data_IF_938404524670
#
_entry.id   IF_938404524670
#
_cell.length_a   1.000
_cell.length_b   1.000
_cell.length_c   1.000
_cell.angle_alpha   90.00
_cell.angle_beta   90.00
_cell.angle_gamma   90.00
#
_symmetry.space_group_name_H-M   'P 1'
#
loop_
_entity.id
_entity.type
_entity.pdbx_description
1 polymer ?
#
# COMPACT_ATOMS: atom_id res chain seq x y z
N UNK A 1 2.21 29.74 9.12
CA UNK A 1 3.36 29.88 10.08
C UNK A 1 2.80 28.17 11.05
N UNK A 2 3.82 27.29 10.21
CA UNK A 2 3.50 26.03 10.21
C UNK A 2 3.79 25.45 11.67
N UNK A 3 2.86 25.16 12.77
CA UNK A 3 2.94 24.28 14.19
C UNK A 3 3.70 23.67 14.15
N UNK A 4 4.51 23.35 13.72
CA UNK A 4 6.05 22.02 14.01
C UNK A 4 6.33 21.72 15.45
N UNK A 5 5.04 21.63 15.89
CA UNK A 5 5.60 21.19 17.77
C UNK A 5 5.53 19.84 17.62
N UNK A 6 5.02 18.82 17.18
CA UNK A 6 5.08 17.39 17.35
C UNK A 6 6.05 16.52 16.26
N UNK A 7 6.95 17.00 16.15
CA UNK A 7 8.02 16.42 15.53
C UNK A 7 9.47 15.69 15.81
N UNK A 8 9.41 16.58 17.31
CA UNK A 8 10.75 16.38 18.31
C UNK A 8 10.65 14.60 18.46
N UNK A 9 9.42 14.41 19.24
CA UNK A 9 9.01 13.10 19.61
C UNK A 9 9.73 12.21 18.23
N UNK A 10 9.19 12.41 17.34
CA UNK A 10 9.33 11.13 16.13
C UNK A 10 10.95 10.88 15.74
N UNK A 11 11.21 12.12 15.60
CA UNK A 11 13.15 12.27 15.36
C UNK A 11 13.59 11.66 16.27
N UNK A 12 13.32 11.79 17.92
CA UNK A 12 13.96 10.94 18.42
C UNK A 12 13.90 9.92 19.19
N UNK A 13 12.58 8.65 18.16
CA UNK A 13 12.31 7.75 18.05
C UNK A 13 13.20 7.09 17.24
N UNK A 14 13.34 7.35 16.08
CA UNK A 14 13.82 6.82 14.54
C UNK A 14 15.80 7.16 15.08
N UNK A 15 16.03 8.59 15.83
CA UNK A 15 17.13 8.36 16.71
C UNK A 15 17.85 7.47 17.37
N UNK A 16 16.78 6.86 18.91
CA UNK A 16 16.86 5.91 19.42
C UNK A 16 17.32 4.21 18.72
N UNK A 17 16.07 4.37 17.21
CA UNK A 17 16.56 2.95 16.84
C UNK A 17 17.85 2.78 16.25
N UNK A 18 18.15 4.14 15.41
CA UNK A 18 19.53 4.20 14.69
C UNK A 18 20.72 4.12 15.67
N UNK A 19 20.77 4.80 16.99
CA UNK A 19 21.43 4.76 18.10
C UNK A 19 21.66 3.61 18.51
N UNK A 20 20.95 2.87 19.00
CA UNK A 20 20.88 1.46 19.49
C UNK A 20 21.24 0.54 18.66
N UNK A 21 21.30 0.44 17.81
CA UNK A 21 22.13 0.12 16.07
C UNK A 21 23.61 -0.71 16.30
N UNK A 22 24.01 0.99 16.78
CA UNK A 22 25.13 1.38 17.14
C UNK A 22 25.82 0.68 18.70
N UNK A 23 25.10 0.25 19.40
CA UNK A 23 25.66 0.22 21.05
C UNK A 23 25.33 -1.40 21.29
N UNK A 24 25.17 -2.43 20.48
CA UNK A 24 25.38 -3.70 21.17
C UNK A 24 26.92 -4.31 21.58
N UNK A 25 27.09 -4.03 22.83
CA UNK A 25 28.15 -5.41 22.80
C UNK A 25 28.82 -6.43 22.45
N UNK A 26 29.45 -6.48 21.61
CA UNK A 26 30.33 -7.82 21.43
C UNK A 26 30.17 -9.25 21.86
N UNK A 27 29.88 -9.98 20.75
CA UNK A 27 29.65 -11.23 20.29
C UNK A 27 30.33 -11.39 18.92
N UNK A 28 31.40 -11.47 18.82
CA UNK A 28 32.74 -12.10 17.25
C UNK A 28 32.02 -12.86 16.21
N UNK A 29 30.84 -12.55 16.09
CA UNK A 29 29.68 -13.00 14.77
C UNK A 29 30.59 -11.94 13.91
N UNK A 30 31.35 -12.03 12.86
CA UNK A 30 31.43 -11.26 11.88
C UNK A 30 30.64 -10.90 10.50
N UNK A 31 29.65 -9.88 11.14
CA UNK A 31 28.79 -9.11 10.63
C UNK A 31 29.48 -8.75 9.08
N UNK A 32 28.15 -9.89 8.52
CA UNK A 32 28.46 -9.59 6.65
C UNK A 32 27.67 -8.20 6.37
N UNK A 33 27.76 -6.91 5.66
CA UNK A 33 27.02 -6.27 5.05
C UNK A 33 26.70 -6.41 3.30
N UNK A 34 25.70 -6.81 3.12
CA UNK A 34 25.10 -6.65 1.60
C UNK A 34 24.72 -5.71 1.11
N UNK A 35 25.14 -5.08 0.08
CA UNK A 35 24.33 -3.78 -0.52
C UNK A 35 22.93 -4.61 -1.93
N UNK A 36 22.50 -3.96 -1.77
CA UNK A 36 21.61 -4.20 -3.47
C UNK A 36 20.84 -2.70 -3.72
N UNK A 37 21.25 -2.39 -5.05
CA UNK A 37 20.65 -1.04 -5.69
C UNK A 37 20.08 -1.51 -6.43
N UNK A 38 18.84 -1.20 -6.76
CA UNK A 38 18.23 -1.36 -8.21
C UNK A 38 17.72 0.25 -8.92
N UNK A 39 18.06 0.14 -10.08
CA UNK A 39 16.81 1.51 -10.95
C UNK A 39 15.31 0.61 -10.60
N UNK A 40 14.42 1.43 -9.91
CA UNK A 40 13.21 1.56 -9.85
C UNK A 40 12.53 1.89 -11.35
N UNK A 41 11.95 0.97 -12.30
CA UNK A 41 11.40 1.57 -13.23
C UNK A 41 9.68 1.31 -13.24
N UNK A 42 8.75 2.31 -13.50
CA UNK A 42 7.32 1.96 -13.22
C UNK A 42 7.07 2.25 -14.27
N UNK A 43 6.06 1.48 -14.76
CA UNK A 43 4.90 2.08 -15.67
C UNK A 43 3.26 1.92 -15.08
N UNK A 44 2.26 3.08 -14.75
CA UNK A 44 0.71 2.60 -14.18
C UNK A 44 0.15 3.49 -15.24
N UNK A 45 -0.78 3.34 -15.94
CA UNK A 45 -1.95 3.66 -16.46
C UNK A 45 -2.32 5.16 -15.68
N UNK A 46 -2.55 4.62 -14.55
CA UNK A 46 -2.94 5.93 -13.82
C UNK A 46 -1.93 7.01 -13.05
N UNK A 47 -0.42 6.22 -13.39
CA UNK A 47 0.55 6.84 -12.89
C UNK A 47 1.60 6.99 -13.61
N UNK A 48 1.25 6.92 -14.84
CA UNK A 48 2.45 7.15 -15.85
C UNK A 48 3.42 6.50 -16.05
N UNK A 49 4.69 6.61 -16.64
CA UNK A 49 6.24 6.37 -16.76
C UNK A 49 6.57 6.77 -15.29
N UNK A 50 7.25 5.81 -14.43
CA UNK A 50 8.13 6.57 -13.58
C UNK A 50 9.44 6.00 -13.28
N UNK A 51 10.54 6.44 -12.56
CA UNK A 51 11.66 6.20 -12.61
C UNK A 51 12.19 6.54 -11.33
N UNK A 52 13.37 6.09 -10.79
CA UNK A 52 13.86 6.28 -9.44
C UNK A 52 14.80 5.08 -8.97
N UNK A 53 15.46 4.93 -7.78
CA UNK A 53 16.02 3.99 -6.93
C UNK A 53 15.85 3.48 -5.79
N UNK A 54 15.77 2.32 -5.09
CA UNK A 54 15.70 1.13 -4.12
C UNK A 54 17.10 1.26 -4.03
N UNK A 55 17.50 1.62 -3.03
CA UNK A 55 19.00 1.37 -2.30
C UNK A 55 18.53 0.28 -0.82
N UNK A 56 19.36 -0.72 -0.65
CA UNK A 56 19.09 -2.08 0.48
C UNK A 56 20.52 -1.93 0.78
N UNK A 57 20.62 -2.01 2.05
CA UNK A 57 21.98 -2.12 2.86
C UNK A 57 21.54 -3.55 4.06
N UNK A 58 22.07 -4.75 4.24
CA UNK A 58 21.45 -5.63 5.48
C UNK A 58 22.92 -6.01 5.65
N UNK A 59 22.44 -6.46 6.75
CA UNK A 59 23.28 -6.79 8.07
C UNK A 59 23.04 -8.38 8.17
N UNK A 60 23.57 -9.03 7.40
CA UNK A 60 23.72 -10.55 7.80
C UNK A 60 24.07 -10.93 9.09
N UNK A 61 24.13 -11.51 9.70
CA UNK A 61 24.43 -12.40 11.45
C UNK A 61 24.18 -13.49 11.89
N UNK A 62 24.34 -14.74 12.27
CA UNK A 62 24.27 -16.24 12.36
C UNK A 62 23.16 -16.20 13.08
N UNK A 63 22.20 -16.72 12.94
CA UNK A 63 20.73 -17.03 14.09
C UNK A 63 19.47 -15.94 13.52
N UNK A 64 19.98 -14.53 12.66
CA UNK A 64 19.46 -13.61 12.18
C UNK A 64 18.39 -14.38 10.77
N UNK A 65 16.89 -14.36 10.47
CA UNK A 65 16.53 -14.85 9.28
C UNK A 65 15.56 -13.50 9.36
N UNK A 66 15.01 -12.88 7.97
CA UNK A 66 16.44 -13.37 6.73
C UNK A 66 17.29 -12.46 7.30
N UNK A 67 17.47 -11.17 7.87
CA UNK A 67 18.65 -10.47 8.08
C UNK A 67 18.73 -10.14 9.33
N UNK A 68 19.93 -9.70 10.34
CA UNK A 68 19.57 -8.82 11.43
C UNK A 68 19.38 -7.47 11.43
N UNK A 69 19.57 -6.57 10.43
CA UNK A 69 19.61 -5.47 10.15
C UNK A 69 18.68 -5.14 9.05
N UNK A 70 17.99 -4.31 8.26
CA UNK A 70 17.96 -3.68 6.80
C UNK A 70 18.06 -2.45 6.61
N UNK A 71 18.61 -1.54 6.04
CA UNK A 71 18.05 -0.13 5.69
C UNK A 71 17.50 0.10 3.99
N UNK A 72 16.72 0.25 4.31
CA UNK A 72 16.25 0.61 2.50
C UNK A 72 15.57 2.69 2.20
N UNK A 73 16.22 3.04 1.27
CA UNK A 73 15.99 4.30 0.62
C UNK A 73 15.51 4.06 -0.41
N UNK A 74 14.67 4.76 -0.67
CA UNK A 74 13.12 4.76 -2.31
C UNK A 74 12.99 6.00 -2.15
N UNK A 75 13.72 6.81 -3.64
CA UNK A 75 13.16 7.93 -4.68
C UNK A 75 12.55 7.49 -5.71
N UNK A 76 10.93 7.69 -5.96
CA UNK A 76 10.69 7.11 -6.90
C UNK A 76 9.42 8.26 -7.58
N UNK A 77 9.93 9.22 -9.04
CA UNK A 77 9.11 9.99 -9.55
C UNK A 77 8.60 9.36 -10.67
N UNK A 78 7.36 10.21 -11.34
CA UNK A 78 6.66 9.24 -12.07
C UNK A 78 6.28 10.65 -13.38
N UNK A 79 5.80 11.04 -14.59
CA UNK A 79 5.49 11.35 -15.79
C UNK A 79 4.05 12.51 -15.37
N UNK A 80 3.78 12.01 -14.04
CA UNK A 80 2.15 12.62 -13.94
C UNK A 80 2.62 13.06 -12.22
N UNK A 81 3.98 13.17 -12.11
CA UNK A 81 4.17 14.37 -11.25
C UNK A 81 4.08 13.45 -9.58
N UNK A 82 3.89 12.41 -9.67
CA UNK A 82 3.66 11.63 -8.46
C UNK A 82 5.12 11.30 -7.83
N UNK A 83 5.18 11.33 -6.52
CA UNK A 83 6.38 11.70 -5.72
C UNK A 83 6.08 10.47 -4.46
N UNK A 84 7.29 9.49 -4.79
CA UNK A 84 7.11 8.69 -3.71
C UNK A 84 8.29 8.70 -2.60
N UNK A 85 8.89 9.00 -1.70
CA UNK A 85 10.04 8.79 -1.38
C UNK A 85 10.11 8.07 0.13
N UNK A 86 10.94 7.21 0.54
CA UNK A 86 10.78 6.34 1.61
C UNK A 86 11.97 6.29 2.02
N UNK A 87 12.66 6.38 3.72
CA UNK A 87 13.12 5.62 4.48
C UNK A 87 12.74 4.67 5.33
N UNK A 88 13.31 2.75 5.30
CA UNK A 88 12.93 2.17 5.92
C UNK A 88 13.96 1.44 6.96
N UNK A 89 13.72 1.11 8.13
CA UNK A 89 14.46 0.24 8.92
C UNK A 89 13.75 -0.58 9.74
N UNK A 90 14.51 -2.63 9.16
CA UNK A 90 14.08 -3.07 9.74
C UNK A 90 14.97 -4.18 10.29
N UNK A 91 14.86 -4.39 11.95
CA UNK A 91 15.37 -4.77 12.69
C UNK A 91 14.58 -6.13 13.42
N UNK A 92 15.34 -7.54 12.95
CA UNK A 92 14.63 -8.51 13.50
C UNK A 92 15.56 -9.48 14.50
N UNK A 93 14.90 -9.69 15.62
CA UNK A 93 14.77 -10.09 17.09
C UNK A 93 16.00 -8.90 17.58
N UNK A 94 15.72 -7.62 17.49
CA UNK A 94 15.71 -6.19 18.06
C UNK A 94 16.48 -6.80 20.07
N UNK A 95 17.23 -6.13 20.53
CA UNK A 95 18.33 -6.45 22.01
C UNK A 95 18.05 -8.08 21.54
N UNK A 96 18.25 -9.06 20.86
CA UNK A 96 18.51 -10.43 21.01
C UNK A 96 17.31 -10.99 21.55
N UNK A 97 15.95 -9.80 21.81
CA UNK A 97 15.07 -10.97 22.24
C UNK A 97 13.70 -11.16 20.35
N UNK A 98 12.65 -12.14 21.18
CA UNK A 98 11.99 -12.35 19.58
C UNK A 98 10.88 -11.04 19.51
N UNK A 99 11.55 -9.82 19.04
CA UNK A 99 11.42 -9.24 19.00
C UNK A 99 11.12 -8.34 17.62
N UNK A 100 10.61 -7.93 16.31
CA UNK A 100 10.85 -7.38 15.05
C UNK A 100 10.46 -5.84 15.48
N UNK A 101 11.58 -5.32 15.06
CA UNK A 101 10.89 -3.24 15.02
C UNK A 101 10.86 -3.10 13.06
N UNK A 102 10.16 -2.04 13.07
CA UNK A 102 10.08 -1.67 11.56
C UNK A 102 9.85 -0.52 11.82
N UNK A 103 10.68 0.72 11.34
CA UNK A 103 10.33 1.94 11.18
C UNK A 103 10.53 2.67 10.24
N UNK A 104 9.53 3.67 9.66
CA UNK A 104 9.66 4.06 8.01
C UNK A 104 9.31 5.36 8.58
N UNK A 105 9.93 6.81 7.67
CA UNK A 105 9.36 7.83 7.46
C UNK A 105 9.72 8.05 5.97
N UNK A 106 8.06 8.71 4.85
CA UNK A 106 8.21 8.82 3.74
C UNK A 106 7.33 10.09 3.75
N UNK A 107 7.64 10.52 2.54
CA UNK A 107 6.60 11.63 1.67
C UNK A 107 5.67 10.95 0.61
N UNK A 108 4.64 11.28 0.37
CA UNK A 108 3.92 10.93 -0.89
C UNK A 108 3.46 12.52 -1.38
N UNK A 109 3.56 12.44 -2.59
CA UNK A 109 2.73 13.80 -2.97
C UNK A 109 2.12 13.12 -4.94
N UNK A 110 0.42 13.68 -5.05
CA UNK A 110 0.46 13.01 -6.36
C UNK A 110 -0.75 14.84 -6.65
N UNK A 111 -0.28 15.14 -7.97
CA UNK A 111 -1.48 15.92 -8.32
C UNK A 111 -2.84 15.25 -9.10
N UNK A 112 -3.05 13.98 -9.22
CA UNK A 112 -3.56 13.62 -10.14
C UNK A 112 -4.09 12.36 -9.78
N UNK A 113 -4.73 12.05 -8.36
CA UNK A 113 -5.50 10.53 -7.88
C UNK A 113 -6.52 11.16 -8.18
N UNK A 114 -7.16 9.59 -9.15
CA UNK A 114 -8.20 9.21 -9.09
C UNK A 114 -9.43 9.54 -7.86
N UNK A 115 -10.72 10.11 -8.24
CA UNK A 115 -11.71 10.12 -7.56
C UNK A 115 -12.72 10.37 -8.12
N UNK A 116 -13.39 9.14 -8.28
CA UNK A 116 -14.58 9.22 -9.20
C UNK A 116 -15.99 8.79 -8.39
N UNK A 117 -15.83 9.97 -7.26
CA UNK A 117 -17.23 10.03 -6.17
C UNK A 117 -17.52 8.44 -5.27
N UNK A 118 -18.51 8.98 -4.79
CA UNK A 118 -18.89 8.38 -3.69
C UNK A 118 -19.65 6.98 -3.98
N UNK A 119 -19.27 5.67 -3.63
CA UNK A 119 -19.03 4.78 -4.35
C UNK A 119 -19.83 4.33 -5.12
N UNK A 120 -21.28 3.93 -4.47
CA UNK A 120 -22.41 3.56 -5.43
C UNK A 120 -22.47 4.33 -6.85
N UNK A 121 -22.34 5.27 -6.73
CA UNK A 121 -22.19 6.54 -8.11
C UNK A 121 -21.36 6.39 -8.29
N UNK A 122 -20.02 5.69 -8.23
CA UNK A 122 -18.31 5.51 -8.78
C UNK A 122 -18.31 5.77 -9.98
N UNK A 123 -18.52 7.12 -10.69
CA UNK A 123 -18.20 6.97 -12.35
C UNK A 123 -17.77 8.11 -12.65
N UNK A 124 -16.63 7.52 -13.12
CA UNK A 124 -14.95 8.30 -13.84
C UNK A 124 -15.61 8.29 -15.31
N UNK A 125 -16.70 8.06 -15.66
CA UNK A 125 -16.73 8.57 -17.57
C UNK A 125 -16.58 9.67 -17.50
N UNK A 126 -15.86 9.77 -19.28
CA UNK A 126 -15.53 11.46 -19.40
C UNK A 126 -16.94 12.26 -20.04
N UNK A 127 -18.21 11.57 -20.13
CA UNK A 127 -19.53 11.95 -20.56
C UNK A 127 -20.14 12.85 -19.89
N UNK A 128 -20.03 11.95 -18.22
CA UNK A 128 -20.41 12.69 -16.46
C UNK A 128 -19.53 14.09 -16.46
N UNK A 129 -18.14 14.22 -16.83
CA UNK A 129 -17.11 15.52 -17.07
C UNK A 129 -18.09 16.44 -18.06
N UNK A 130 -18.05 15.97 -19.27
CA UNK A 130 -18.80 16.94 -20.18
C UNK A 130 -19.85 17.29 -20.19
N UNK A 131 -20.76 16.55 -19.47
CA UNK A 131 -22.10 17.35 -19.09
C UNK A 131 -22.13 18.46 -17.78
N UNK A 132 -21.41 17.90 -16.64
CA UNK A 132 -21.07 18.95 -15.90
C UNK A 132 -20.02 20.59 -16.74
N UNK A 133 -19.27 20.37 -17.68
CA UNK A 133 -18.51 21.36 -18.23
C UNK A 133 -19.66 21.88 -18.91
N UNK A 134 -20.48 21.49 -19.69
CA UNK A 134 -21.53 22.04 -20.52
C UNK A 134 -22.53 22.46 -19.21
N UNK A 135 -22.70 22.14 -18.07
CA UNK A 135 -23.98 22.94 -16.90
C UNK A 135 -23.02 24.04 -16.19
N UNK A 136 -21.92 24.36 -16.88
CA UNK A 136 -20.78 25.60 -16.35
C UNK A 136 -20.82 26.79 -17.31
N UNK A 137 -21.32 26.09 -18.28
CA UNK A 137 -21.02 26.94 -19.79
C UNK A 137 -19.92 27.32 -20.08
N UNK A 138 -18.44 25.95 -19.74
CA UNK A 138 -17.25 26.25 -20.28
C UNK A 138 -17.07 25.46 -21.85
N UNK A 139 -16.92 26.50 -22.55
CA UNK A 139 -16.40 26.76 -23.88
C UNK A 139 -14.90 26.22 -24.24
N UNK A 140 -14.44 25.50 -25.08
CA UNK A 140 -13.11 25.27 -26.21
C UNK A 140 -12.10 24.82 -25.14
N UNK A 141 -10.92 25.40 -24.80
CA UNK A 141 -9.77 25.07 -23.63
C UNK A 141 -9.80 25.29 -22.60
N UNK A 142 -10.68 25.60 -21.86
CA UNK A 142 -11.41 25.40 -20.78
C UNK A 142 -12.05 24.06 -20.49
N UNK A 143 -12.89 23.89 -21.05
CA UNK A 143 -14.08 22.41 -21.20
C UNK A 143 -12.57 21.11 -21.15
N UNK A 144 -12.19 21.64 -21.98
CA UNK A 144 -10.67 20.45 -21.88
C UNK A 144 -10.11 20.15 -20.29
N UNK A 145 -9.73 21.16 -20.17
CA UNK A 145 -8.84 21.56 -18.81
C UNK A 145 -9.68 21.30 -17.91
N UNK A 146 -11.01 21.08 -17.92
CA UNK A 146 -11.76 20.83 -16.74
C UNK A 146 -12.13 19.55 -16.94
N UNK A 147 -12.57 18.66 -17.77
CA UNK A 147 -12.53 17.37 -18.09
C UNK A 147 -12.04 16.47 -18.01
N UNK A 148 -10.46 16.67 -18.01
CA UNK A 148 -9.19 16.17 -17.85
C UNK A 148 -8.74 16.01 -15.87
N UNK A 149 -9.34 17.21 -15.61
CA UNK A 149 -9.23 17.00 -14.50
C UNK A 149 -10.02 16.92 -12.90
N UNK A 150 -11.41 16.62 -13.84
CA UNK A 150 -12.70 17.21 -13.01
C UNK A 150 -12.71 15.55 -11.98
N UNK A 151 -12.06 14.60 -12.12
CA UNK A 151 -12.22 13.11 -11.21
C UNK A 151 -10.70 12.88 -10.46
N UNK A 152 -9.93 14.33 -10.57
CA UNK A 152 -8.83 14.15 -9.63
C UNK A 152 -8.34 15.10 -8.16
N UNK A 153 -7.89 14.20 -7.92
CA UNK A 153 -7.73 14.42 -5.94
C UNK A 153 -6.36 15.05 -6.40
N UNK A 154 -5.65 15.76 -5.51
CA UNK A 154 -4.65 16.31 -5.10
C UNK A 154 -4.45 16.65 -3.77
N UNK A 155 -3.12 15.66 -3.20
CA UNK A 155 -2.88 15.60 -1.75
C UNK A 155 -1.57 15.53 -1.70
N UNK A 156 -0.88 15.97 -0.27
CA UNK A 156 0.47 15.22 0.00
C UNK A 156 0.77 14.85 0.91
N UNK A 157 1.08 14.25 1.37
CA UNK A 157 1.53 13.41 2.88
C UNK A 157 2.91 13.03 3.57
N UNK A 158 3.26 13.46 4.55
CA UNK A 158 4.47 13.38 5.10
C UNK A 158 3.90 12.09 6.64
N UNK A 159 4.79 11.00 6.38
CA UNK A 159 4.14 9.70 7.37
C UNK A 159 5.36 9.50 8.06
N UNK A 160 5.32 9.22 9.23
CA UNK A 160 6.34 8.52 9.90
C UNK A 160 5.37 7.65 10.77
N UNK A 161 5.86 5.87 10.84
CA UNK A 161 5.58 4.48 11.39
C UNK A 161 6.68 4.18 11.77
N UNK A 162 5.81 3.43 12.99
CA UNK A 162 7.01 2.31 14.09
C UNK A 162 5.95 1.56 14.18
N UNK A 163 6.00 0.24 13.80
CA UNK A 163 5.71 -1.19 13.40
C UNK A 163 6.41 -1.60 14.42
N UNK A 164 5.96 -2.92 15.08
CA UNK A 164 6.49 -3.86 15.86
C UNK A 164 5.75 -5.59 15.89
N UNK A 165 6.37 -6.43 16.03
CA UNK A 165 6.02 -7.44 15.77
C UNK A 165 6.59 -8.78 17.68
N UNK A 166 5.95 -9.05 18.37
CA UNK A 166 6.62 -9.63 19.11
C UNK A 166 6.20 -11.22 18.87
N UNK A 167 6.95 -11.58 18.61
CA UNK A 167 6.95 -13.70 18.86
C UNK A 167 5.98 -13.79 20.21
N UNK A 168 4.78 -14.52 20.00
CA UNK A 168 5.16 -15.04 21.48
C UNK A 168 4.45 -16.48 21.79
N UNK A 169 4.56 -17.15 20.31
CA UNK A 169 4.44 -18.85 20.33
C UNK A 169 4.97 -19.25 19.10
N UNK A 170 5.63 -20.27 19.19
CA UNK A 170 6.23 -20.79 17.79
C UNK A 170 5.90 -22.49 17.67
N UNK A 171 5.24 -22.80 17.02
CA UNK A 171 5.07 -24.59 16.65
C UNK A 171 4.95 -24.58 15.08
N UNK A 172 3.38 -25.08 14.42
CA UNK A 172 3.34 -25.51 13.41
C UNK A 172 3.22 -23.79 12.48
N UNK A 173 2.86 -22.69 13.26
CA UNK A 173 2.88 -21.42 12.63
C UNK A 173 3.37 -20.29 13.80
N UNK A 174 3.61 -19.46 13.45
CA UNK A 174 4.27 -18.36 14.26
C UNK A 174 3.58 -17.48 14.82
N UNK A 175 2.72 -17.39 15.91
CA UNK A 175 1.78 -16.54 16.28
C UNK A 175 2.63 -15.08 17.27
N UNK A 176 2.18 -14.12 16.68
CA UNK A 176 2.90 -12.66 16.90
C UNK A 176 1.98 -11.67 17.50
N UNK A 177 1.93 -11.06 18.20
CA UNK A 177 1.44 -9.78 18.92
C UNK A 177 2.42 -8.70 17.81
N UNK A 178 1.29 -7.65 17.45
CA UNK A 178 1.48 -6.75 16.84
C UNK A 178 1.07 -5.72 17.04
N UNK A 179 1.35 -4.42 16.74
CA UNK A 179 1.49 -3.27 17.21
C UNK A 179 1.80 -1.82 16.06
N UNK A 180 1.58 -1.29 16.26
CA UNK A 180 1.71 0.41 15.30
C UNK A 180 1.46 1.54 15.75
N UNK A 181 2.10 2.29 15.59
CA UNK A 181 1.54 3.71 15.56
C UNK A 181 2.39 4.30 14.06
N UNK A 182 1.44 5.12 13.81
CA UNK A 182 1.34 5.72 12.56
C UNK A 182 1.54 7.34 13.03
N UNK A 183 1.79 8.45 12.79
CA UNK A 183 1.69 9.67 12.30
C UNK A 183 1.79 10.05 10.93
N UNK A 184 0.90 11.02 10.31
CA UNK A 184 0.87 11.07 9.01
C UNK A 184 0.24 12.91 8.96
N UNK A 185 0.64 13.21 8.67
CA UNK A 185 0.18 14.69 8.12
C UNK A 185 -0.18 15.10 6.96
N UNK A 186 -1.32 15.78 6.56
CA UNK A 186 -2.02 15.67 5.12
C UNK A 186 -2.41 17.05 4.82
N UNK A 187 -2.14 17.48 3.42
CA UNK A 187 -2.23 18.51 2.66
C UNK A 187 -2.98 18.37 1.64
N UNK A 188 -4.15 19.12 1.21
CA UNK A 188 -4.40 19.73 -0.18
C UNK A 188 -3.63 20.71 -0.41
N UNK A 189 -2.71 20.81 -1.82
CA UNK A 189 -2.04 21.79 -2.41
C UNK A 189 -2.58 22.13 -4.22
N UNK A 190 -2.90 23.35 -4.24
CA UNK A 190 -3.53 23.57 -5.86
C UNK A 190 -1.97 24.00 -6.13
N UNK A 191 -2.46 22.89 -7.14
CA UNK A 191 -0.88 22.75 -8.60
C UNK A 191 -1.75 23.73 -9.55
N UNK A 192 -1.42 25.39 -9.27
CA UNK A 192 -2.36 26.26 -10.20
C UNK A 192 -2.00 25.78 -11.73
N UNK A 193 -0.87 25.39 -11.91
CA UNK A 193 -0.38 24.71 -13.74
C UNK A 193 -1.30 23.34 -14.26
N UNK A 194 -2.60 22.73 -13.35
CA UNK A 194 -3.18 22.15 -13.86
C UNK A 194 -4.69 22.20 -14.09
N UNK A 195 -5.00 23.24 -13.59
CA UNK A 195 -6.35 23.35 -14.04
C UNK A 195 -7.26 24.23 -12.61
N UNK A 196 -8.64 24.67 -12.98
CA UNK A 196 -9.05 24.80 -11.47
C UNK A 196 -9.64 23.57 -10.60
N UNK A 197 -8.89 23.30 -9.61
CA UNK A 197 -9.39 22.22 -8.62
C UNK A 197 -10.54 22.11 -7.74
N UNK A 198 -11.21 23.93 -7.41
CA UNK A 198 -12.69 24.35 -6.87
C UNK A 198 -13.61 23.14 -7.88
N UNK A 199 -13.31 23.24 -9.00
CA UNK A 199 -14.61 23.05 -9.75
C UNK A 199 -14.44 21.07 -10.21
N UNK A 200 -13.72 20.29 -9.16
CA UNK A 200 -13.56 18.98 -9.30
C UNK A 200 -14.48 18.23 -8.69
N UNK A 201 -14.91 17.10 -8.93
CA UNK A 201 -15.73 16.17 -7.95
C UNK A 201 -15.37 16.05 -6.15
N UNK A 202 -14.27 16.30 -6.91
CA UNK A 202 -13.63 15.75 -5.16
C UNK A 202 -13.92 17.09 -3.92
N UNK A 203 -13.88 18.55 -4.58
CA UNK A 203 -13.82 19.63 -3.92
C UNK A 203 -15.04 20.05 -3.30
N UNK A 204 -16.08 19.42 -4.57
CA UNK A 204 -17.73 19.59 -4.12
C UNK A 204 -18.41 18.80 -3.20
N UNK A 205 -17.74 17.26 -3.07
CA UNK A 205 -18.15 16.26 -2.30
C UNK A 205 -17.60 16.39 -1.22
N UNK A 206 -16.48 17.07 -1.06
CA UNK A 206 -15.38 17.76 0.35
C UNK A 206 -15.09 19.31 0.39
N UNK A 207 -16.04 20.08 0.40
CA UNK A 207 -15.55 21.35 0.73
C UNK A 207 -14.97 21.56 2.20
N UNK A 208 -13.81 22.65 1.67
CA UNK A 208 -12.51 23.02 2.25
C UNK A 208 -13.61 23.59 3.78
N UNK A 209 -14.24 24.52 3.65
CA UNK A 209 -14.99 25.45 4.59
C UNK A 209 -15.95 24.11 5.39
N UNK A 210 -16.25 22.85 5.23
CA UNK A 210 -17.66 22.28 5.81
C UNK A 210 -16.42 20.40 6.19
N UNK A 211 -15.67 20.39 5.61
CA UNK A 211 -15.47 18.97 6.02
C UNK A 211 -13.71 18.95 6.04
N UNK A 212 -12.93 18.64 7.07
CA UNK A 212 -11.69 18.85 7.32
C UNK A 212 -11.20 18.04 6.41
N UNK A 213 -10.00 18.31 5.65
CA UNK A 213 -9.11 17.12 5.26
C UNK A 213 -7.56 17.12 4.99
N UNK A 214 -7.63 18.14 5.67
CA UNK A 214 -5.56 18.74 6.29
C UNK A 214 -5.32 18.76 7.74
N UNK A 215 -4.78 18.22 7.97
CA UNK A 215 -4.11 18.03 8.96
C UNK A 215 -3.19 17.08 9.45
N UNK A 216 -2.78 16.24 11.33
CA UNK A 216 -2.59 15.76 11.82
C UNK A 216 -3.30 14.28 11.73
N UNK A 217 -2.89 13.63 11.86
CA UNK A 217 -3.56 12.17 12.17
C UNK A 217 -2.27 11.51 12.49
N UNK A 218 -3.34 10.69 14.15
CA UNK A 218 -1.80 9.89 14.90
C UNK A 218 -2.69 8.52 14.95
N UNK A 219 -2.29 7.31 14.15
CA UNK A 219 -3.33 6.07 14.77
C UNK A 219 -2.44 5.81 15.67
N UNK A 220 -2.73 4.58 16.05
CA UNK A 220 -2.61 3.44 16.87
C UNK A 220 -3.17 1.92 16.47
N UNK A 221 -2.56 0.73 16.23
CA UNK A 221 -2.81 0.02 16.26
C UNK A 221 -2.70 -1.78 16.73
N UNK A 222 -3.00 -2.35 17.20
CA UNK A 222 -2.66 -3.53 17.76
C UNK A 222 -3.67 -4.71 17.28
N UNK A 223 -2.85 -6.06 17.71
CA UNK A 223 -3.42 -6.91 16.69
C UNK A 223 -2.58 -8.30 16.53
N UNK A 224 -3.42 -9.35 16.44
CA UNK A 224 -2.64 -10.83 16.46
C UNK A 224 -1.97 -11.30 14.87
N UNK A 225 -0.78 -11.50 14.41
CA UNK A 225 -0.55 -11.92 13.43
C UNK A 225 -0.42 -13.71 13.08
N UNK A 226 -0.70 -14.56 12.69
CA UNK A 226 -0.27 -16.36 12.81
C UNK A 226 0.55 -15.92 11.32
N UNK A 227 1.88 -16.88 11.30
CA UNK A 227 2.36 -17.34 9.90
C UNK A 227 3.13 -18.87 9.91
N UNK A 228 2.77 -18.93 8.95
CA UNK A 228 3.03 -20.68 8.33
C UNK A 228 3.53 -20.74 7.37
N UNK A 229 3.92 -19.55 6.57
CA UNK A 229 4.34 -19.35 5.31
C UNK A 229 5.84 -20.35 5.17
N UNK A 230 6.18 -20.70 4.48
CA UNK A 230 7.48 -21.23 3.85
C UNK A 230 8.66 -20.40 3.59
N UNK A 231 8.00 -18.60 3.05
CA UNK A 231 9.18 -18.16 2.80
C UNK A 231 8.02 -16.80 2.55
N UNK A 232 8.50 -15.65 3.28
CA UNK A 232 7.89 -14.12 3.38
C UNK A 232 7.76 -13.74 2.28
N UNK A 233 8.76 -14.02 1.06
CA UNK A 233 8.51 -13.30 0.18
C UNK A 233 7.81 -13.40 -1.32
N UNK A 234 8.47 -14.89 -1.22
CA UNK A 234 8.05 -16.16 -2.56
C UNK A 234 7.46 -16.83 -2.00
N UNK A 235 6.32 -17.40 -0.68
CA UNK A 235 5.53 -18.25 -0.59
C UNK A 235 5.31 -19.27 -1.56
N UNK A 236 5.03 -20.56 -1.09
CA UNK A 236 4.84 -21.99 -2.24
C UNK A 236 3.74 -22.57 -1.29
N UNK A 237 4.06 -22.39 -0.06
CA UNK A 237 2.98 -23.28 1.37
C UNK A 237 2.69 -22.42 2.57
N UNK A 238 1.58 -23.17 2.72
CA UNK A 238 1.27 -22.32 4.42
C UNK A 238 0.20 -21.14 3.80
N UNK A 239 -0.06 -20.40 5.37
CA UNK A 239 -1.10 -19.26 5.26
C UNK A 239 -0.57 -18.18 6.39
N UNK A 240 -0.88 -17.01 6.17
CA UNK A 240 -0.85 -15.97 7.19
C UNK A 240 -2.36 -15.58 7.43
N UNK A 241 -2.35 -15.49 8.71
CA UNK A 241 -3.70 -15.05 9.42
C UNK A 241 -3.11 -13.41 10.27
N UNK A 242 -4.35 -12.73 9.97
CA UNK A 242 -4.16 -11.08 10.72
C UNK A 242 -5.44 -10.69 11.15
N UNK A 243 -5.60 -10.19 12.34
CA UNK A 243 -6.40 -9.55 12.93
C UNK A 243 -5.92 -8.27 13.82
N UNK A 244 -6.67 -7.59 13.71
CA UNK A 244 -5.97 -6.05 14.24
C UNK A 244 -7.40 -4.79 14.54
N UNK A 245 -7.33 -4.18 15.09
CA UNK A 245 -7.87 -3.17 15.80
C UNK A 245 -7.13 -1.48 15.67
N UNK A 246 -7.66 -0.78 15.06
CA UNK A 246 -6.48 0.16 15.19
C UNK A 246 -8.17 1.53 15.50
N UNK A 247 -7.38 3.26 15.92
CA UNK A 247 -7.78 4.09 15.99
C UNK A 247 -6.91 5.51 16.36
N UNK A 248 -7.66 6.29 16.30
CA UNK A 248 -7.20 7.95 16.67
C UNK A 248 -8.21 8.48 17.03
N UNK A 249 -7.80 9.50 18.07
CA UNK A 249 -8.50 10.18 18.77
C UNK A 249 -7.73 11.98 19.15
N UNK A 250 -8.56 12.73 19.46
CA UNK A 250 -8.00 14.22 19.76
C UNK A 250 -6.84 14.08 20.52
N UNK A 251 -7.47 13.85 21.46
CA UNK A 251 -6.35 13.46 23.28
C UNK A 251 -4.72 12.92 22.57
N UNK A 252 -4.72 12.16 21.32
CA UNK A 252 -3.18 11.52 20.53
C UNK A 252 -2.93 13.02 19.64
N UNK A 253 -3.45 14.04 19.83
CA UNK A 253 -3.15 15.09 19.04
C UNK A 253 -3.70 14.87 17.48
N UNK A 254 -4.67 13.66 17.00
CA UNK A 254 -4.99 13.54 15.87
C UNK A 254 -6.14 14.86 16.07
N UNK A 255 -6.54 15.17 14.34
CA UNK A 255 -7.66 16.03 14.06
C UNK A 255 -8.91 15.33 14.31
N UNK A 256 -8.46 13.95 14.05
CA UNK A 256 -9.94 13.33 13.75
C UNK A 256 -9.88 12.21 14.67
N UNK A 257 -11.25 11.76 14.81
CA UNK A 257 -11.38 10.97 16.02
C UNK A 257 -11.74 9.20 14.99
N UNK A 258 -11.58 7.89 15.26
CA UNK A 258 -12.06 6.99 14.48
C UNK A 258 -11.60 6.23 15.01
N UNK A 259 -12.36 4.50 14.99
CA UNK A 259 -11.66 3.44 15.06
C UNK A 259 -12.23 2.40 14.33
N UNK A 260 -11.43 1.69 13.97
CA UNK A 260 -11.28 0.41 12.79
C UNK A 260 -10.78 -1.13 12.91
N UNK A 261 -11.53 -1.80 12.55
CA UNK A 261 -11.07 -3.65 12.56
C UNK A 261 -10.50 -4.03 10.85
N UNK A 262 -9.63 -4.92 11.10
CA UNK A 262 -9.02 -5.45 9.84
C UNK A 262 -8.89 -6.97 10.23
N UNK A 263 -9.32 -7.46 9.19
CA UNK A 263 -9.08 -8.96 9.27
C UNK A 263 -8.23 -9.59 7.84
N UNK A 264 -7.55 -10.48 7.69
CA UNK A 264 -6.80 -10.31 6.81
C UNK A 264 -5.96 -12.10 6.80
N UNK A 265 -6.05 -12.28 5.48
CA UNK A 265 -6.08 -13.82 5.45
C UNK A 265 -4.90 -14.36 4.03
N UNK A 266 -4.05 -15.06 4.02
CA UNK A 266 -3.31 -15.38 2.88
C UNK A 266 -3.09 -17.01 2.94
N UNK A 267 -3.44 -17.53 1.87
CA UNK A 267 -3.21 -19.16 1.45
C UNK A 267 -2.43 -19.28 0.36
N UNK A 268 -1.66 -20.14 0.54
CA UNK A 268 -0.83 -20.69 -0.13
C UNK A 268 -0.12 -21.85 -0.14
N UNK A 269 -0.88 -22.73 -1.41
CA UNK A 269 -1.35 -24.23 -1.55
C UNK A 269 -0.18 -24.50 -3.09
N UNK A 270 0.70 -25.48 -2.75
CA UNK A 270 1.59 -26.47 -3.80
C UNK A 270 0.41 -27.52 -4.52
N UNK A 271 0.52 -27.36 -5.63
CA UNK A 271 -0.18 -28.03 -6.04
C UNK A 271 0.37 -29.69 -6.76
N UNK A 272 1.68 -29.36 -6.86
CA UNK A 272 3.13 -30.25 -7.07
C UNK A 272 4.04 -30.55 -5.83
N UNK A 273 4.60 -31.69 -6.17
CA UNK A 273 5.83 -31.97 -5.39
C UNK A 273 7.16 -31.16 -5.63
N UNK A 274 7.02 -30.51 -6.40
CA UNK A 274 8.47 -29.85 -7.06
C UNK A 274 8.16 -28.23 -6.39
N UNK A 275 6.77 -28.10 -6.30
CA UNK A 275 6.02 -26.66 -5.56
C UNK A 275 6.26 -25.89 -6.83
N UNK A 276 6.19 -26.04 -8.39
CA UNK A 276 6.15 -25.24 -9.46
C UNK A 276 4.79 -24.49 -9.53
N UNK A 277 3.75 -25.16 -9.19
CA UNK A 277 2.30 -24.60 -9.27
C UNK A 277 1.56 -24.52 -8.32
N UNK A 278 1.31 -23.05 -8.23
CA UNK A 278 0.38 -22.92 -6.37
C UNK A 278 -0.37 -21.52 -6.96
N UNK A 279 -1.49 -22.30 -6.32
CA UNK A 279 -2.48 -21.38 -5.56
C UNK A 279 -2.42 -20.87 -4.47
N UNK A 280 -2.44 -19.14 -4.98
CA UNK A 280 -2.32 -18.29 -3.82
C UNK A 280 -3.31 -17.68 -3.46
N UNK A 281 -3.91 -17.16 -2.64
CA UNK A 281 -5.24 -16.22 -2.36
C UNK A 281 -4.98 -15.55 -0.94
N UNK A 282 -5.75 -14.13 -1.84
CA UNK A 282 -5.79 -13.38 -0.11
C UNK A 282 -6.97 -12.62 -0.27
N UNK A 283 -7.41 -12.84 1.45
CA UNK A 283 -9.12 -11.99 1.64
C UNK A 283 -8.42 -10.78 2.78
N UNK A 284 -9.24 -9.71 2.46
CA UNK A 284 -8.87 -8.85 3.86
C UNK A 284 -10.45 -8.24 3.65
N UNK A 285 -10.78 -7.68 5.27
CA UNK A 285 -12.37 -6.82 5.67
C UNK A 285 -11.33 -6.26 6.31
N UNK A 286 -11.57 -4.86 6.01
CA UNK A 286 -11.66 -3.85 6.53
C UNK A 286 -12.52 -2.87 7.00
N UNK A 287 -13.02 -3.04 8.04
CA UNK A 287 -13.59 -1.68 8.93
C UNK A 287 -13.79 -0.50 9.11
N UNK A 288 -14.30 0.54 9.24
CA UNK A 288 -14.27 1.49 10.26
C UNK A 288 -15.14 2.93 9.70
N UNK A 289 -15.35 3.14 11.52
CA UNK A 289 -16.46 4.30 12.26
C UNK A 289 -15.87 5.42 12.35
N UNK A 290 -16.29 6.69 12.35
CA UNK A 290 -15.71 8.11 12.57
C UNK A 290 -15.44 8.93 12.05
N UNK A 291 -14.46 9.58 12.11
CA UNK A 291 -14.36 10.78 11.33
C UNK A 291 -12.53 10.33 10.92
N UNK A 292 -12.55 10.77 9.81
CA UNK A 292 -11.33 10.68 8.79
C UNK A 292 -11.05 11.67 7.64
N UNK A 293 -9.81 11.71 7.43
CA UNK A 293 -9.54 12.40 5.71
C UNK A 293 -10.02 10.99 5.04
N UNK A 294 -10.54 11.91 3.42
CA UNK A 294 -10.08 10.58 2.14
C UNK A 294 -9.07 9.65 2.30
N UNK A 295 -8.06 10.28 1.69
CA UNK A 295 -7.16 9.78 2.31
C UNK A 295 -6.49 8.54 3.08
N UNK A 296 -6.88 8.95 4.20
CA UNK A 296 -6.71 7.92 5.18
C UNK A 296 -8.12 6.79 5.15
N UNK A 297 -9.06 7.21 4.83
CA UNK A 297 -10.42 6.52 4.55
C UNK A 297 -9.84 5.50 3.69
N UNK A 298 -9.19 5.47 2.84
CA UNK A 298 -8.63 4.90 2.04
C UNK A 298 -7.90 3.60 2.09
N UNK A 299 -7.11 4.11 2.96
CA UNK A 299 -5.56 2.73 4.08
C UNK A 299 -6.72 1.70 4.14
N UNK A 300 -6.07 0.12 4.09
CA UNK A 300 -6.28 -1.04 4.86
C UNK A 300 -5.61 -1.10 5.81
N UNK A 301 -6.43 -1.38 7.25
CA UNK A 301 -5.16 -1.53 8.30
C UNK A 301 -4.38 -3.16 8.45
N UNK A 302 -3.89 -2.81 9.56
CA UNK A 302 -2.84 -4.76 9.64
C UNK A 302 -1.47 -3.80 9.50
N UNK A 303 -0.51 -5.09 9.42
CA UNK A 303 0.84 -4.92 8.47
C UNK A 303 0.40 -4.79 7.22
N UNK A 304 -0.38 -4.78 6.51
CA UNK A 304 -0.65 -4.64 5.19
C UNK A 304 -0.53 -3.25 4.88
N UNK A 305 -0.59 -1.73 6.21
CA UNK A 305 -0.63 -0.60 6.06
C UNK A 305 1.06 -0.85 5.53
N UNK A 306 2.47 -1.25 6.18
CA UNK A 306 3.60 -1.13 5.73
C UNK A 306 3.79 -1.47 4.45
N UNK A 307 3.04 -2.14 3.32
CA UNK A 307 2.59 -2.24 1.83
C UNK A 307 2.03 -1.32 0.96
N UNK A 308 1.73 -0.16 1.66
CA UNK A 308 0.34 1.06 1.43
C UNK A 308 -0.55 0.62 0.60
N UNK A 309 -0.98 -0.54 1.29
CA UNK A 309 -2.76 -1.00 0.43
C UNK A 309 -3.37 0.15 0.63
N UNK A 310 -4.21 0.33 -0.37
CA UNK A 310 -5.22 1.54 -0.26
C UNK A 310 -6.53 1.00 -0.72
N UNK A 311 -7.56 1.51 -1.27
CA UNK A 311 -8.63 1.37 -2.06
C UNK A 311 -8.89 0.01 -2.77
N UNK A 312 -9.76 -0.10 -3.22
CA UNK A 312 -10.17 -1.37 -3.84
C UNK A 312 -9.65 -0.71 -5.56
N UNK A 313 -8.98 -1.10 -6.74
CA UNK A 313 -8.71 -0.85 -7.65
C UNK A 313 -6.79 -0.25 -7.79
N UNK A 314 -6.61 -0.66 -8.62
CA UNK A 314 -4.91 -0.18 -9.10
C UNK A 314 -4.00 -1.34 -8.67
N UNK A 315 -2.95 -1.37 -8.83
CA UNK A 315 -1.80 -2.79 -9.17
C UNK A 315 -1.68 -3.22 -8.04
N UNK A 316 -2.54 -3.02 -6.45
CA UNK A 316 -2.29 -3.64 -5.54
C UNK A 316 -3.12 -4.78 -5.14
N UNK A 317 -4.59 -3.66 -5.32
CA UNK A 317 -6.19 -3.97 -4.53
C UNK A 317 -6.86 -4.01 -5.91
N UNK A 318 -7.28 -5.00 -6.70
CA UNK A 318 -8.21 -4.70 -7.83
C UNK A 318 -7.34 -4.59 -9.38
N UNK A 319 -6.50 -5.44 -9.86
CA UNK A 319 -5.95 -5.10 -11.26
C UNK A 319 -6.91 -5.56 -12.01
N UNK A 320 -6.61 -4.38 -13.08
CA UNK A 320 -7.74 -3.93 -14.56
C UNK A 320 -8.75 -2.83 -13.82
N UNK A 321 -8.78 -2.66 -12.63
CA UNK A 321 -9.69 -1.33 -12.55
C UNK A 321 -8.69 -0.25 -12.01
N UNK A 322 -9.22 1.08 -12.53
CA UNK A 322 -8.55 2.48 -11.99
C UNK A 322 -7.77 2.09 -10.96
N UNK A 323 -6.96 3.40 -10.42
CA UNK A 323 -6.34 3.08 -8.91
C UNK A 323 -7.33 3.85 -8.45
N UNK A 324 -8.00 3.59 -7.05
CA UNK A 324 -9.10 3.90 -6.10
C UNK A 324 -9.88 4.27 -6.62
N UNK A 325 -10.23 3.13 -7.29
CA UNK A 325 -11.82 3.13 -7.78
C UNK A 325 -12.99 3.46 -7.20
N UNK A 326 -12.72 2.73 -6.14
CA UNK A 326 -13.43 2.15 -4.49
C UNK A 326 -12.93 2.56 -3.21
N UNK A 327 -13.37 3.95 -2.90
CA UNK A 327 -12.98 4.26 -1.40
C UNK A 327 -14.44 4.29 -0.70
N UNK A 328 -14.44 3.32 0.66
CA UNK A 328 -15.32 3.00 1.70
C UNK A 328 -14.51 3.00 3.22
N UNK A 329 -15.54 2.78 4.01
CA UNK A 329 -16.04 2.72 5.27
C UNK A 329 -15.58 0.87 5.42
N UNK A 330 -16.46 0.58 5.04
CA UNK A 330 -16.01 -1.26 4.72
C UNK A 330 -15.59 -1.58 3.22
N UNK A 331 -14.67 -2.04 3.63
CA UNK A 331 -14.10 -3.12 2.27
C UNK A 331 -13.98 -4.55 2.31
N UNK A 332 -13.98 -5.15 1.25
CA UNK A 332 -13.85 -6.89 1.15
C UNK A 332 -13.44 -6.87 -0.01
N UNK A 333 -12.33 -7.43 -0.25
CA UNK A 333 -11.46 -7.52 -1.40
C UNK A 333 -11.05 -9.61 -0.79
N UNK A 334 -11.19 -9.89 -2.38
CA UNK A 334 -10.40 -11.32 -2.49
C UNK A 334 -9.69 -11.13 -4.03
N UNK A 335 -8.56 -12.01 -3.78
CA UNK A 335 -7.43 -11.82 -4.55
C UNK A 335 -6.76 -12.93 -4.75
N UNK A 336 -7.04 -13.85 -6.13
CA UNK A 336 -6.90 -15.38 -6.52
C UNK A 336 -5.76 -15.27 -7.18
N UNK A 337 -4.59 -16.16 -7.25
CA UNK A 337 -3.51 -16.51 -8.33
C UNK A 337 -3.45 -18.19 -8.65
N UNK A 338 -3.12 -17.93 -9.36
CA UNK A 338 -2.44 -19.22 -10.19
C UNK A 338 -1.18 -19.13 -10.61
N UNK A 339 -0.14 -19.31 -9.94
CA UNK A 339 1.62 -18.72 -9.95
C UNK A 339 1.91 -20.76 -10.35
N UNK A 340 2.86 -20.16 -11.92
CA UNK A 340 3.34 -21.51 -12.78
C UNK A 340 4.73 -20.98 -12.67
N UNK A 341 6.10 -21.60 -12.19
CA UNK A 341 7.60 -21.62 -11.69
C UNK A 341 8.03 -22.50 -13.39
N UNK A 342 7.94 -21.66 -14.41
CA UNK A 342 8.17 -22.35 -15.85
C UNK A 342 9.66 -22.77 -16.21
N UNK A 343 10.41 -21.57 -15.57
CA UNK A 343 12.02 -21.72 -15.48
C UNK A 343 12.73 -21.00 -14.82
N UNK A 344 13.73 -22.09 -14.41
CA UNK A 344 14.61 -21.60 -13.21
C UNK A 344 15.71 -21.70 -13.63
N UNK A 345 17.02 -20.70 -13.58
CA UNK A 345 18.48 -20.28 -13.76
C UNK A 345 19.08 -19.67 -12.68
N UNK A 346 20.55 -19.92 -13.03
CA UNK A 346 21.39 -19.43 -12.18
C UNK A 346 22.13 -18.36 -13.06
N UNK A 347 22.24 -16.91 -12.48
CA UNK A 347 23.14 -15.90 -13.05
C UNK A 347 24.40 -15.20 -12.43
N UNK A 348 25.28 -15.61 -12.16
CA UNK A 348 26.35 -14.30 -11.61
C UNK A 348 26.42 -15.20 -10.12
N UNK A 349 25.75 -16.53 -9.77
CA UNK A 349 25.90 -17.41 -8.50
C UNK A 349 24.78 -16.77 -8.17
N UNK A 350 23.52 -16.54 -8.74
CA UNK A 350 22.31 -15.85 -7.97
C UNK A 350 20.91 -16.62 -8.91
N UNK A 351 20.09 -16.95 -8.02
CA UNK A 351 19.06 -17.72 -8.32
C UNK A 351 17.99 -17.39 -9.32
N UNK A 352 17.65 -17.45 -10.11
CA UNK A 352 16.41 -16.64 -10.72
C UNK A 352 15.35 -17.55 -11.21
N UNK A 353 14.14 -17.18 -10.92
CA UNK A 353 12.37 -18.14 -11.08
C UNK A 353 12.20 -17.56 -11.73
N UNK A 354 11.12 -17.61 -12.87
CA UNK A 354 10.17 -16.95 -14.16
C UNK A 354 8.88 -17.88 -13.63
N UNK A 355 7.85 -17.18 -13.10
CA UNK A 355 6.74 -17.78 -12.69
C UNK A 355 5.47 -17.18 -13.48
N UNK A 356 4.73 -17.74 -14.55
CA UNK A 356 3.81 -17.20 -15.10
C UNK A 356 2.58 -17.09 -14.30
N UNK A 357 1.62 -16.45 -13.94
CA UNK A 357 0.68 -15.82 -13.27
C UNK A 357 -1.03 -16.01 -13.80
N UNK A 358 -1.84 -16.70 -13.65
CA UNK A 358 -3.23 -15.90 -14.09
C UNK A 358 -3.71 -15.54 -12.36
N UNK A 359 -4.80 -14.40 -12.61
CA UNK A 359 -5.15 -13.92 -11.25
C UNK A 359 -6.77 -13.25 -11.75
N UNK A 360 -7.12 -12.78 -10.52
CA UNK A 360 -8.41 -12.70 -10.39
C UNK A 360 -8.28 -11.94 -9.26
N UNK A 361 -9.15 -10.80 -9.43
CA UNK A 361 -9.10 -9.62 -8.05
C UNK A 361 -10.64 -9.16 -8.01
N UNK A 362 -11.53 -9.65 -6.80
CA UNK A 362 -12.62 -9.40 -6.74
C UNK A 362 -13.29 -8.44 -5.45
N UNK A 363 -14.02 -6.99 -5.61
CA UNK A 363 -14.02 -6.28 -4.07
C UNK A 363 -15.18 -5.68 -4.11
N UNK A 364 -15.47 -5.14 -3.09
CA UNK A 364 -16.06 -3.68 -3.42
C UNK A 364 -15.36 -2.95 -1.75
N UNK A 365 -16.00 -1.43 -1.76
CA UNK A 365 -16.41 -0.90 -0.75
C UNK A 365 -17.61 -0.11 -0.90
N UNK A 366 -17.82 -0.09 0.29
CA UNK A 366 -19.13 0.42 1.34
C UNK A 366 -18.75 1.97 1.43
N UNK A 367 -19.01 2.92 1.16
CA UNK A 367 -18.73 4.32 1.64
C UNK A 367 -19.55 4.78 3.04
N UNK A 368 -20.67 3.99 3.19
CA UNK A 368 -21.06 3.95 5.23
C UNK A 368 -22.13 3.01 5.24
N UNK A 369 -22.22 2.39 5.75
CA UNK A 369 -22.90 1.58 6.46
C UNK A 369 -24.53 1.48 6.44
N UNK A 370 -25.04 2.86 6.26
CA UNK A 370 -26.45 2.84 5.91
C UNK A 370 -26.51 2.76 4.38
N UNK A 371 -25.68 2.29 3.18
CA UNK A 371 -25.64 2.43 2.07
C UNK A 371 -24.78 0.81 1.57
N UNK A 372 -24.67 0.37 3.03
CA UNK A 372 -23.75 -1.33 2.36
C UNK A 372 -24.57 -2.18 1.63
N UNK A 373 -25.76 -2.25 1.76
CA UNK A 373 -26.48 -3.29 0.55
C UNK A 373 -26.55 -2.78 -0.43
N UNK A 374 -26.96 -1.42 -0.90
CA UNK A 374 -26.60 -1.02 -1.87
C UNK A 374 -24.96 -0.97 -2.82
N UNK A 375 -24.19 -0.64 -1.85
CA UNK A 375 -22.89 -0.48 -2.13
C UNK A 375 -22.22 -2.12 -2.34
N UNK A 376 -23.17 -2.86 -1.28
CA UNK A 376 -22.41 -4.12 -1.90
C UNK A 376 -22.70 -5.02 -3.53
N UNK A 377 -23.79 -4.06 -4.33
CA UNK A 377 -24.05 -4.07 -5.55
C UNK A 377 -23.60 -3.74 -6.63
N UNK A 378 -22.31 -3.13 -6.13
CA UNK A 378 -21.49 -2.57 -6.48
C UNK A 378 -19.64 -3.22 -6.83
N UNK A 379 -20.19 -4.82 -6.80
CA UNK A 379 -19.00 -5.73 -6.33
C UNK A 379 -18.28 -5.33 -7.80
N UNK A 380 -16.99 -5.35 -8.13
CA UNK A 380 -16.04 -4.93 -8.99
C UNK A 380 -15.17 -6.27 -9.40
N UNK A 381 -14.99 -7.07 -10.54
CA UNK A 381 -13.70 -7.83 -10.89
C UNK A 381 -12.87 -7.31 -11.88
N UNK A 382 -11.71 -7.78 -11.89
CA UNK A 382 -10.82 -7.61 -12.20
C UNK A 382 -9.88 -8.69 -12.69
N UNK A 383 -9.31 -9.08 -13.91
CA UNK A 383 -8.79 -10.69 -14.02
C UNK A 383 -7.49 -10.04 -15.30
N UNK A 384 -6.64 -11.17 -15.22
CA UNK A 384 -5.61 -11.05 -16.13
C UNK A 384 -4.45 -12.28 -16.03
N UNK A 385 -3.61 -11.93 -16.75
CA UNK A 385 -2.15 -12.18 -16.94
C UNK A 385 -1.16 -11.61 -16.21
N UNK A 386 -0.06 -12.23 -15.76
CA UNK A 386 1.05 -11.62 -15.05
C UNK A 386 2.20 -12.85 -15.27
N UNK A 387 3.55 -11.93 -14.98
CA UNK A 387 4.81 -12.13 -15.03
C UNK A 387 5.75 -12.14 -13.66
N UNK A 388 6.20 -12.87 -13.05
CA UNK A 388 7.19 -12.53 -11.79
C UNK A 388 8.47 -12.83 -12.12
N UNK A 389 9.15 -12.28 -11.56
CA UNK A 389 10.79 -13.10 -11.71
C UNK A 389 11.25 -12.29 -10.30
N UNK A 390 11.22 -13.77 -9.65
CA UNK A 390 12.33 -13.82 -8.29
C UNK A 390 13.83 -13.99 -8.43
N UNK A 391 14.47 -12.93 -7.96
CA UNK A 391 15.56 -13.08 -7.80
C UNK A 391 16.31 -13.59 -6.00
N UNK A 392 16.93 -14.58 -5.63
CA UNK A 392 16.91 -15.39 -4.83
C UNK A 392 15.71 -15.35 -4.04
N UNK A 393 14.87 -15.73 -4.28
CA UNK A 393 13.63 -15.81 -3.58
C UNK A 393 13.54 -14.00 -2.71
N UNK A 394 13.96 -13.07 -2.65
CA UNK A 394 13.96 -12.24 -1.46
C UNK A 394 13.58 -10.95 -2.44
N UNK A 395 14.00 -10.73 -3.51
CA UNK A 395 13.66 -9.77 -4.96
C UNK A 395 12.48 -10.00 -5.78
N UNK A 396 11.50 -9.26 -5.87
CA UNK A 396 10.16 -9.47 -6.64
C UNK A 396 9.87 -8.73 -8.06
N UNK A 397 9.93 -9.24 -9.38
CA UNK A 397 9.96 -7.94 -10.09
C UNK A 397 8.41 -8.15 -10.39
N UNK A 398 7.35 -7.87 -10.34
CA UNK A 398 6.36 -8.35 -11.12
C UNK A 398 5.63 -7.42 -12.18
N UNK A 399 5.00 -7.90 -13.29
CA UNK A 399 4.55 -7.38 -14.41
C UNK A 399 3.04 -7.70 -14.55
N UNK A 400 2.08 -6.89 -14.57
CA UNK A 400 0.44 -7.72 -14.08
C UNK A 400 0.23 -7.37 -15.74
N UNK A 401 -1.24 -7.77 -16.25
CA UNK A 401 -1.80 -7.03 -17.80
C UNK A 401 -3.37 -6.92 -17.12
N UNK A 402 -3.81 -6.20 -16.32
CA UNK A 402 -5.02 -6.65 -15.83
C UNK A 402 -6.52 -5.80 -16.63
N UNK A 403 -7.62 -6.83 -16.90
CA UNK A 403 -8.72 -6.20 -17.47
C UNK A 403 -9.88 -6.10 -16.57
N UNK A 404 -10.95 -5.38 -16.90
CA UNK A 404 -12.11 -5.27 -15.62
C UNK A 404 -13.73 -4.71 -16.97
N UNK A 405 -14.57 -5.71 -16.56
CA UNK A 405 -16.33 -5.45 -17.30
C UNK A 405 -16.01 -4.21 -16.98
N UNK A 406 -16.22 -3.76 -15.73
CA UNK A 406 -16.88 -2.24 -15.57
C UNK A 406 -15.45 -1.22 -16.24
N UNK A 407 -14.37 -1.33 -16.76
CA UNK A 407 -13.60 -0.46 -17.29
C UNK A 407 -14.04 -0.76 -19.25
N UNK A 408 -14.73 -1.59 -18.99
CA UNK A 408 -14.78 -1.80 -21.17
C UNK A 408 -13.76 -2.72 -21.57
N UNK A 409 -13.33 -3.67 -20.44
CA UNK A 409 -12.04 -4.50 -20.95
C UNK A 409 -10.86 -3.77 -21.24
N UNK A 410 -10.93 -2.29 -21.02
CA UNK A 410 -9.66 -1.34 -21.32
C UNK A 410 -8.66 -2.29 -20.61
N UNK A 411 -7.07 -2.45 -21.01
CA UNK A 411 -6.32 -3.33 -20.44
C UNK A 411 -5.46 -2.05 -19.98
N UNK A 412 -4.93 -2.60 -18.24
CA UNK A 412 -3.85 -1.62 -18.04
C UNK A 412 -2.80 -2.85 -17.31
N UNK A 413 -1.97 -2.00 -17.63
CA UNK A 413 -0.53 -2.78 -17.29
C UNK A 413 -0.05 -1.78 -16.31
N UNK A 414 0.97 -2.90 -15.45
CA UNK A 414 1.44 -2.78 -14.05
C UNK A 414 2.73 -3.30 -14.15
N UNK A 415 4.01 -2.87 -13.43
CA UNK A 415 5.34 -3.16 -13.59
C UNK A 415 5.69 -2.39 -12.32
N UNK A 416 5.80 -3.43 -10.97
CA UNK A 416 6.19 -3.52 -9.68
C UNK A 416 7.23 -4.04 -8.93
N UNK A 417 7.96 -3.66 -7.88
CA UNK A 417 8.81 -4.35 -7.04
C UNK A 417 7.83 -5.14 -5.70
N UNK A 418 7.79 -6.23 -5.83
CA UNK A 418 7.26 -7.05 -4.63
C UNK A 418 5.94 -7.81 -5.03
N UNK A 419 5.68 -9.04 -5.01
CA UNK A 419 4.56 -9.60 -4.88
C UNK A 419 3.67 -8.77 -3.66
N UNK A 420 2.30 -8.78 -4.53
CA UNK A 420 1.24 -8.12 -4.09
C UNK A 420 0.84 -9.05 -2.22
N UNK A 421 1.06 -10.44 -2.31
CA UNK A 421 0.72 -10.72 -1.25
C UNK A 421 1.67 -12.70 -1.21
#
# INVERSE_FOLDING_TARGET
MIKLLNLPVFFSFICVLAVSALGEEKTESKARFRFSGLPALGFGSDTGFGGGAIINMYEDAEGYEPYKLSLSVKGFFTSKFVNSHMIKVDRVRAFGLPWRLIGRIGFYSTPSQNYCGLVSDADCSENRAKLEADRLGLRTQDREVFTNNFYKNRYMSLYGELFSSWLLWQGFAQLSLINSYRGNYYWQRDFSNIGPYENSLYARDFPSDKIRQEGYLSTLEIGLMLDSRDNESAPTSGFWLESSVRGAAKFTGSAWNFFGANLSARFYWSLDSERKLVIASQSIIDAVVGNLPYDALSRVGGSQALNDYNAFGGSLLGRGLREQLQVGRFKAIEQLELRYNFWSFKLWRQNFEMVAAAFTDIGFAAWDYQRFLRDMKAVQIGFGPGLRIYWDKTFVIRADLGMSPAENFYPRFYLVVGNIF
#
